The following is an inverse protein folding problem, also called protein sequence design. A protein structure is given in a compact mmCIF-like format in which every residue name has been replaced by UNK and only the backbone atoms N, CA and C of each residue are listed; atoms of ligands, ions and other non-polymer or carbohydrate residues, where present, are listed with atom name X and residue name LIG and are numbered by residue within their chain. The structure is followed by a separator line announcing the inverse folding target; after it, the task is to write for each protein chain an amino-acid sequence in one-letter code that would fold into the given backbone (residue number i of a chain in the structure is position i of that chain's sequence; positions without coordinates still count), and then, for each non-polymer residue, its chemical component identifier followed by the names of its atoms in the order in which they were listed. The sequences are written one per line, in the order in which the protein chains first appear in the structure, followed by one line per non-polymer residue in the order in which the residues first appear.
data_IF_731801152289
#
_entry.id   IF_731801152289
#
_cell.length_a   1.000
_cell.length_b   1.000
_cell.length_c   1.000
_cell.angle_alpha   90.00
_cell.angle_beta   90.00
_cell.angle_gamma   90.00
#
_symmetry.space_group_name_H-M   'P 1'
#
loop_
_entity.id
_entity.type
_entity.pdbx_description
1 polymer ?
#
# COMPACT_ATOMS: atom_id res chain seq x y z
N UNK A 1 22.29 -29.63 6.89
CA UNK A 1 22.01 -28.90 5.62
C UNK A 1 22.21 -27.01 5.98
N UNK A 2 23.06 -26.45 6.02
CA UNK A 2 23.30 -25.41 6.75
C UNK A 2 23.13 -24.05 5.86
N UNK A 3 22.37 -23.26 7.10
CA UNK A 3 21.32 -22.35 6.45
C UNK A 3 22.02 -21.64 5.73
N UNK A 4 22.25 -20.95 4.24
CA UNK A 4 22.36 -19.54 3.78
C UNK A 4 21.91 -18.60 4.05
N UNK A 5 22.42 -17.63 5.13
CA UNK A 5 21.58 -16.75 5.34
C UNK A 5 22.18 -15.50 4.37
N UNK A 6 20.90 -14.28 3.77
CA UNK A 6 20.75 -13.42 3.00
C UNK A 6 21.94 -12.56 3.32
N UNK A 7 22.31 -12.52 4.74
CA UNK A 7 23.46 -11.11 5.11
C UNK A 7 24.77 -11.43 5.06
N UNK A 8 24.96 -12.61 4.30
CA UNK A 8 26.49 -13.03 3.88
C UNK A 8 26.81 -12.34 2.17
N UNK A 9 25.61 -12.08 1.60
CA UNK A 9 26.63 -11.39 0.28
C UNK A 9 26.78 -10.28 0.21
N UNK A 10 26.65 -9.50 1.11
CA UNK A 10 27.14 -7.74 1.06
C UNK A 10 28.71 -7.67 1.82
N UNK A 11 29.17 -8.68 2.10
CA UNK A 11 30.76 -8.38 2.58
C UNK A 11 32.01 -9.06 1.18
N UNK A 12 31.56 -9.31 -0.08
CA UNK A 12 32.49 -10.50 -0.40
C UNK A 12 32.06 -9.54 -1.81
N UNK A 13 32.37 -8.24 -2.31
CA UNK A 13 32.81 -7.56 -3.06
C UNK A 13 33.46 -5.68 -3.05
N UNK A 14 34.89 -6.29 -2.47
CA UNK A 14 35.49 -4.97 -2.55
C UNK A 14 36.53 -4.79 -3.45
N UNK A 15 36.77 -3.97 -4.34
CA UNK A 15 37.78 -3.87 -5.91
C UNK A 15 36.91 -4.14 -6.46
N UNK A 16 36.39 -3.28 -8.07
CA UNK A 16 37.07 -2.87 -8.74
C UNK A 16 36.60 -1.90 -9.78
N UNK A 17 37.21 -0.95 -10.46
CA UNK A 17 36.86 -0.18 -11.33
C UNK A 17 35.54 0.72 -11.63
N UNK A 18 36.10 2.06 -12.04
CA UNK A 18 35.24 3.07 -12.32
C UNK A 18 34.64 2.85 -13.63
N UNK A 19 33.21 3.75 -13.55
CA UNK A 19 31.95 3.56 -14.62
C UNK A 19 32.07 5.05 -14.85
N UNK A 20 32.01 5.93 -15.76
CA UNK A 20 31.67 6.78 -16.31
C UNK A 20 30.36 7.30 -15.63
N UNK A 21 30.19 8.58 -14.74
CA UNK A 21 28.69 9.49 -14.57
C UNK A 21 28.11 9.70 -15.66
N UNK A 22 27.18 8.44 -16.02
CA UNK A 22 26.02 9.52 -17.52
C UNK A 22 25.08 9.85 -16.31
N UNK A 23 25.10 10.83 -15.86
CA UNK A 23 23.86 11.78 -14.55
C UNK A 23 23.20 12.11 -16.06
N UNK A 24 21.93 11.86 -16.54
CA UNK A 24 20.66 13.00 -16.73
C UNK A 24 20.25 12.67 -18.29
N UNK A 25 20.05 11.60 -18.56
CA UNK A 25 18.87 10.76 -19.60
C UNK A 25 18.01 10.17 -18.93
N UNK A 26 17.51 10.38 -18.07
CA UNK A 26 15.95 9.73 -17.26
C UNK A 26 14.99 9.59 -18.52
N UNK A 27 15.04 9.25 -19.74
CA UNK A 27 13.83 8.96 -20.72
C UNK A 27 12.78 9.06 -19.79
N UNK A 28 11.64 9.67 -19.66
CA UNK A 28 10.47 9.75 -19.63
C UNK A 28 9.87 8.69 -20.56
N UNK A 29 9.91 7.52 -20.94
CA UNK A 29 9.45 6.81 -21.54
C UNK A 29 7.69 6.06 -21.41
N UNK A 30 6.90 6.46 -21.52
CA UNK A 30 5.57 6.38 -20.82
C UNK A 30 5.26 5.10 -21.79
N UNK A 31 6.07 4.04 -21.41
CA UNK A 31 5.74 2.66 -21.11
C UNK A 31 4.64 2.59 -20.25
N UNK A 32 3.42 2.37 -20.16
CA UNK A 32 1.98 2.05 -19.41
C UNK A 32 2.95 0.38 -19.13
N UNK A 33 3.40 0.14 -17.89
CA UNK A 33 3.49 -1.05 -17.75
C UNK A 33 2.26 -1.74 -17.79
N UNK A 34 2.65 -2.97 -19.22
CA UNK A 34 1.43 -3.46 -19.25
C UNK A 34 1.55 -4.53 -18.88
N UNK A 35 0.47 -4.40 -17.31
CA UNK A 35 0.10 -5.20 -16.26
C UNK A 35 -0.42 -6.29 -17.18
N UNK A 36 -0.24 -7.59 -17.44
CA UNK A 36 -1.20 -8.51 -17.64
C UNK A 36 -2.75 -8.36 -17.52
N UNK A 37 -3.86 -8.41 -18.20
CA UNK A 37 -5.51 -8.41 -17.49
C UNK A 37 -5.51 -9.48 -16.05
N UNK A 38 -5.04 -10.74 -16.26
CA UNK A 38 -5.27 -11.28 -15.22
C UNK A 38 -4.16 -11.33 -13.89
N UNK A 39 -3.22 -10.35 -13.99
CA UNK A 39 -2.31 -10.08 -12.81
C UNK A 39 -2.80 -9.94 -11.29
N UNK A 40 -2.25 -11.27 -10.55
CA UNK A 40 -2.73 -11.54 -9.64
C UNK A 40 -1.19 -11.18 -8.44
N UNK A 41 -1.57 -11.06 -7.61
CA UNK A 41 -0.26 -11.36 -6.72
C UNK A 41 0.13 -12.82 -6.05
N UNK A 42 1.30 -12.81 -6.64
CA UNK A 42 1.94 -14.59 -6.43
C UNK A 42 2.27 -14.68 -5.21
N UNK A 43 2.95 -14.03 -4.25
CA UNK A 43 3.67 -14.06 -3.31
C UNK A 43 2.63 -13.97 -2.39
N UNK A 44 2.41 -15.03 -1.07
CA UNK A 44 1.93 -14.61 0.26
C UNK A 44 1.97 -13.62 1.12
N UNK A 45 1.34 -13.58 2.00
CA UNK A 45 1.73 -13.13 3.18
C UNK A 45 2.06 -11.35 3.71
N UNK A 46 1.76 -10.54 2.53
CA UNK A 46 2.08 -9.37 2.44
C UNK A 46 0.51 -8.90 2.79
N UNK A 47 0.49 -8.13 3.89
CA UNK A 47 -1.25 -7.51 4.49
C UNK A 47 -1.05 -5.97 3.78
N UNK A 48 -1.03 -5.64 2.65
CA UNK A 48 -1.10 -4.28 2.42
C UNK A 48 -2.54 -3.74 2.66
N UNK A 49 -3.13 -2.23 2.85
CA UNK A 49 -4.15 -1.54 2.96
C UNK A 49 -4.22 -0.51 1.82
N UNK A 50 -5.54 0.40 2.22
CA UNK A 50 -5.74 1.57 1.03
C UNK A 50 -6.12 2.82 1.63
N UNK A 51 -6.01 3.71 1.34
CA UNK A 51 -6.34 4.97 2.31
C UNK A 51 -7.88 5.57 1.33
N UNK A 52 -8.89 5.37 1.92
CA UNK A 52 -9.72 5.47 1.31
C UNK A 52 -9.96 7.09 0.58
N UNK A 53 -9.39 8.18 1.56
CA UNK A 53 -9.47 9.44 1.13
C UNK A 53 -8.78 10.05 -0.13
N UNK A 54 -7.41 8.96 -0.02
CA UNK A 54 -6.65 9.32 -1.61
C UNK A 54 -7.33 9.14 -2.61
N UNK A 55 -8.63 8.80 -3.14
CA UNK A 55 -9.16 8.65 -4.07
C UNK A 55 -10.78 9.18 -4.52
N UNK A 56 -10.98 9.85 -3.47
CA UNK A 56 -12.32 10.68 -3.83
C UNK A 56 -12.02 11.49 -5.61
N UNK A 57 -13.37 11.42 -5.85
CA UNK A 57 -14.43 11.43 -5.48
C UNK A 57 -14.89 9.84 -5.45
N UNK A 58 -14.52 8.98 -5.79
CA UNK A 58 -14.80 7.26 -5.79
C UNK A 58 -15.36 6.80 -4.24
N UNK A 59 -16.54 6.18 -3.90
CA UNK A 59 -17.44 6.35 -3.28
C UNK A 59 -16.25 4.59 -2.40
N UNK A 60 -16.83 4.51 -1.45
CA UNK A 60 -15.51 3.83 -0.52
C UNK A 60 -16.02 2.04 -1.08
N UNK A 61 -16.98 1.52 -1.33
CA UNK A 61 -17.37 0.29 -2.08
C UNK A 61 -17.10 0.03 -3.48
N UNK A 62 -17.15 1.00 -4.29
CA UNK A 62 -16.46 0.75 -5.62
C UNK A 62 -15.12 0.59 -5.24
N UNK A 63 -14.28 1.54 -4.37
CA UNK A 63 -13.06 1.20 -4.20
C UNK A 63 -12.55 -0.06 -3.40
N UNK A 64 -13.67 -0.14 -2.76
CA UNK A 64 -13.16 -1.63 -1.44
C UNK A 64 -13.15 -2.95 -2.68
N UNK A 65 -14.29 -2.76 -3.89
CA UNK A 65 -14.51 -3.68 -5.14
C UNK A 65 -12.73 -4.16 -5.77
N UNK A 66 -12.58 -2.75 -5.98
CA UNK A 66 -11.03 -2.27 -6.81
C UNK A 66 -9.88 -3.41 -5.98
N UNK A 67 -9.98 -3.16 -4.36
CA UNK A 67 -9.04 -3.39 -3.39
C UNK A 67 -8.68 -4.81 -3.58
N UNK A 68 -10.34 -5.45 -3.57
CA UNK A 68 -10.01 -6.95 -3.36
C UNK A 68 -9.83 -7.40 -4.55
N UNK A 69 -9.87 -6.88 -5.89
CA UNK A 69 -9.75 -7.68 -6.84
C UNK A 69 -8.00 -7.72 -6.93
N UNK A 70 -7.05 -7.08 -6.60
CA UNK A 70 -6.17 -6.49 -6.41
C UNK A 70 -5.60 -7.45 -5.66
N UNK A 71 -6.14 -7.90 -4.26
CA UNK A 71 -5.78 -8.93 -3.52
C UNK A 71 -5.08 -7.83 -2.25
N UNK A 72 -5.65 -6.76 -1.98
CA UNK A 72 -5.40 -5.83 -0.96
C UNK A 72 -6.46 -6.63 0.25
N UNK A 73 -5.52 -6.60 1.37
CA UNK A 73 -6.63 -7.11 2.79
C UNK A 73 -7.28 -5.94 3.29
N UNK A 74 -6.82 -4.72 3.86
CA UNK A 74 -7.52 -3.86 3.82
C UNK A 74 -7.36 -2.23 3.77
N UNK A 75 -8.91 -1.76 4.13
CA UNK A 75 -8.79 -0.27 3.91
C UNK A 75 -8.82 0.12 4.95
N UNK A 76 -8.74 1.78 5.03
CA UNK A 76 -8.58 2.92 6.15
C UNK A 76 -9.41 4.40 5.35
N UNK A 77 -9.43 5.11 6.34
CA UNK A 77 -9.99 6.57 5.55
C UNK A 77 -11.21 6.22 4.69
N UNK A 78 -12.01 5.61 5.31
CA UNK A 78 -14.06 5.72 4.93
C UNK A 78 -14.68 6.08 5.97
N UNK A 79 -15.80 6.11 5.35
CA UNK A 79 -16.97 6.76 6.20
C UNK A 79 -17.52 5.38 7.24
N UNK A 80 -17.78 5.43 8.76
CA UNK A 80 -17.99 4.27 9.55
C UNK A 80 -19.39 3.65 8.79
N UNK A 81 -19.72 4.11 8.36
CA UNK A 81 -21.26 3.46 7.74
C UNK A 81 -20.89 2.83 6.77
N UNK A 82 -19.69 2.81 5.81
CA UNK A 82 -19.57 1.76 4.44
C UNK A 82 -18.67 0.51 5.34
N UNK A 83 -18.29 0.76 6.55
CA UNK A 83 -17.49 -0.61 7.46
C UNK A 83 -17.94 -2.01 6.78
N UNK A 84 -19.30 -2.12 7.47
CA UNK A 84 -20.21 -3.01 7.51
C UNK A 84 -20.18 -3.18 5.92
N UNK A 85 -20.32 -3.09 4.72
CA UNK A 85 -20.52 -3.22 3.12
C UNK A 85 -19.23 -3.51 3.21
N UNK A 86 -18.25 -3.14 3.35
CA UNK A 86 -16.69 -3.26 3.06
C UNK A 86 -16.22 -4.40 4.02
N UNK A 87 -16.34 -5.01 5.36
CA UNK A 87 -16.32 -5.97 5.61
C UNK A 87 -17.21 -7.66 5.43
N UNK A 88 -18.02 -7.24 3.87
CA UNK A 88 -18.84 -8.12 3.48
C UNK A 88 -17.96 -8.45 2.23
N UNK A 89 -17.51 -7.89 1.45
CA UNK A 89 -16.34 -8.07 1.18
C UNK A 89 -15.35 -8.28 0.91
N UNK A 90 -14.74 -9.01 2.22
CA UNK A 90 -13.76 -9.42 2.47
C UNK A 90 -12.38 -8.78 2.87
N UNK A 91 -12.36 -7.50 2.75
CA UNK A 91 -11.63 -6.22 3.78
C UNK A 91 -11.91 -6.07 5.06
N UNK A 92 -10.32 -6.25 5.90
CA UNK A 92 -10.34 -5.61 6.98
C UNK A 92 -10.61 -4.16 7.33
N UNK A 93 -10.71 -3.28 8.37
CA UNK A 93 -10.32 -2.02 8.51
C UNK A 93 -9.60 -1.45 9.21
N UNK A 94 -8.25 -1.51 8.48
CA UNK A 94 -6.92 -1.08 8.97
C UNK A 94 -6.99 0.15 10.04
N UNK A 95 -7.04 1.44 9.89
CA UNK A 95 -7.32 2.05 10.90
C UNK A 95 -9.11 3.11 11.01
N UNK A 96 -9.38 3.62 12.31
CA UNK A 96 -10.72 4.07 12.37
C UNK A 96 -10.09 5.49 12.62
N UNK A 97 -11.20 6.67 12.14
CA UNK A 97 -11.39 7.64 12.23
C UNK A 97 -11.60 8.68 13.98
N UNK A 98 -11.21 9.54 14.20
CA UNK A 98 -12.03 9.86 15.18
C UNK A 98 -12.23 11.11 15.04
N UNK A 99 -11.57 12.76 15.82
CA UNK A 99 -11.77 13.95 15.23
C UNK A 99 -10.68 14.48 14.06
N UNK A 100 -10.83 15.76 13.72
CA UNK A 100 -10.33 16.23 12.81
C UNK A 100 -8.96 16.88 13.74
N UNK A 101 -8.11 17.06 13.33
CA UNK A 101 -6.54 17.68 13.76
C UNK A 101 -6.47 18.95 14.46
N UNK A 102 -7.43 19.99 13.64
CA UNK A 102 -7.96 21.16 14.49
C UNK A 102 -7.95 21.07 15.62
N UNK A 103 -8.72 20.02 16.27
CA UNK A 103 -8.80 19.91 17.82
C UNK A 103 -7.56 18.99 18.22
N UNK A 104 -6.49 18.64 17.62
CA UNK A 104 -5.50 18.12 17.70
C UNK A 104 -5.56 16.29 17.50
N UNK A 105 -4.32 15.93 17.38
CA UNK A 105 -4.23 14.62 16.77
C UNK A 105 -4.60 13.55 18.18
N UNK A 106 -4.72 13.71 19.15
CA UNK A 106 -5.02 12.94 20.23
C UNK A 106 -5.39 13.57 21.42
N UNK A 107 -6.50 14.05 20.96
CA UNK A 107 -7.42 14.71 21.73
C UNK A 107 -8.53 13.71 23.35
N UNK A 108 -8.48 13.49 24.38
CA UNK A 108 -9.75 12.68 25.28
C UNK A 108 -10.84 12.83 24.90
N UNK A 109 -11.04 14.77 24.96
CA UNK A 109 -12.03 15.26 24.77
C UNK A 109 -13.28 14.70 23.56
N UNK A 110 -12.48 14.09 22.69
CA UNK A 110 -13.13 13.71 21.15
C UNK A 110 -12.86 12.40 20.39
N UNK A 111 -12.79 11.07 21.76
CA UNK A 111 -12.90 9.74 21.06
C UNK A 111 -13.50 8.85 20.58
N UNK A 112 -14.63 9.37 21.13
CA UNK A 112 -15.70 8.89 20.44
C UNK A 112 -16.89 9.37 19.42
N UNK A 113 -16.31 10.39 18.58
CA UNK A 113 -16.55 11.08 17.59
C UNK A 113 -16.02 9.71 16.17
#
# INVERSE_FOLDING_TARGET
MPGCSRRGLLIASGAAAAVAARVGQASENPQALSVAADFSLRNSGIRHSVMGWCFKPMDAVTLARHARSIGLTGIEGISRQDYPAVKKLGLEISLVGSHSFARGPCNPAYRDE
#
